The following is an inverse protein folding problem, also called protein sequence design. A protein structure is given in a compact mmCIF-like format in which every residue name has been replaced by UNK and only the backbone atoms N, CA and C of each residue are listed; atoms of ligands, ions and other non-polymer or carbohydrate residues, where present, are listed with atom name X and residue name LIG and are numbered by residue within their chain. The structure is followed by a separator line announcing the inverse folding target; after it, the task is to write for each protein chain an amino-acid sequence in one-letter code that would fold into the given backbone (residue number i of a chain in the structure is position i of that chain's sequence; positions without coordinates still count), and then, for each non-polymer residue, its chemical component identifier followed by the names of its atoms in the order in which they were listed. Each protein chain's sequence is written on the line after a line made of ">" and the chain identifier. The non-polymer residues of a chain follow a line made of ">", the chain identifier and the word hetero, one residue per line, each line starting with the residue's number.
data_IF_044606743819
#
_entry.id   IF_044606743819
#
_cell.length_a   1.000
_cell.length_b   1.000
_cell.length_c   1.000
_cell.angle_alpha   90.00
_cell.angle_beta   90.00
_cell.angle_gamma   90.00
#
_symmetry.space_group_name_H-M   'P 1'
#
loop_
_entity.id
_entity.type
_entity.pdbx_description
1 polymer ?
#
# COMPACT_ATOMS: atom_id res chain seq x y z
N UNK A 1 -1.27 -28.92 -7.04
CA UNK A 1 -1.35 -27.55 -6.72
C UNK A 1 0.43 -26.82 -7.07
N UNK A 2 -0.16 -25.82 -7.74
CA UNK A 2 0.82 -25.03 -8.30
C UNK A 2 1.85 -24.29 -7.41
N UNK A 3 2.77 -24.15 -7.92
CA UNK A 3 4.02 -23.46 -7.27
C UNK A 3 4.00 -22.23 -7.82
N UNK A 4 3.97 -21.13 -7.31
CA UNK A 4 3.88 -19.43 -7.50
C UNK A 4 5.50 -19.13 -6.73
N UNK A 5 6.51 -18.77 -7.83
CA UNK A 5 7.50 -17.96 -7.13
C UNK A 5 6.93 -16.24 -6.81
N UNK A 6 6.83 -15.43 -5.85
CA UNK A 6 6.82 -14.61 -5.53
C UNK A 6 7.81 -13.04 -5.21
N UNK A 7 8.24 -12.34 -5.76
CA UNK A 7 9.35 -11.77 -6.21
C UNK A 7 8.88 -10.15 -6.16
N UNK A 8 9.71 -9.43 -5.78
CA UNK A 8 9.44 -7.73 -5.82
C UNK A 8 9.14 -7.13 -4.57
N UNK A 9 8.77 -7.60 -3.35
CA UNK A 9 8.47 -7.27 -2.17
C UNK A 9 9.95 -6.97 -1.40
N UNK A 10 9.67 -6.66 -0.60
CA UNK A 10 10.51 -7.09 0.56
C UNK A 10 10.41 -8.17 1.98
N UNK A 11 9.04 -8.63 1.51
CA UNK A 11 8.56 -9.76 2.29
C UNK A 11 7.15 -9.33 3.44
N UNK A 12 6.81 -10.38 3.94
CA UNK A 12 5.65 -10.15 5.08
C UNK A 12 6.43 -12.04 5.76
N UNK A 13 5.37 -11.65 7.31
CA UNK A 13 4.61 -10.83 7.87
C UNK A 13 5.60 -9.11 8.66
N UNK A 14 4.86 -8.32 8.95
CA UNK A 14 5.39 -7.48 10.02
C UNK A 14 6.61 -6.53 9.54
N UNK A 15 6.19 -6.48 8.06
CA UNK A 15 6.91 -5.30 7.38
C UNK A 15 6.32 -4.34 6.83
N UNK A 16 6.38 -2.91 6.84
CA UNK A 16 5.60 -1.71 6.30
C UNK A 16 5.32 -1.64 5.33
N UNK A 17 4.58 -1.02 4.15
CA UNK A 17 4.36 -1.17 2.81
C UNK A 17 3.07 -1.64 1.94
N UNK A 18 2.55 -0.75 1.55
CA UNK A 18 1.05 -1.51 0.54
C UNK A 18 1.15 -2.87 -0.17
N UNK A 19 2.99 -2.55 -0.98
CA UNK A 19 2.66 -3.64 -1.49
C UNK A 19 2.94 -4.92 -0.45
N UNK A 20 3.81 -5.07 0.37
CA UNK A 20 4.35 -5.81 1.76
C UNK A 20 2.16 -6.52 1.83
N UNK A 21 1.81 -5.07 2.57
CA UNK A 21 0.51 -5.26 2.66
C UNK A 21 -0.29 -6.42 1.69
N UNK A 22 -0.54 -5.70 0.51
CA UNK A 22 -1.37 -6.62 -0.53
C UNK A 22 -0.57 -7.69 -0.72
N UNK A 23 0.35 -8.53 -0.70
CA UNK A 23 0.92 -9.73 -0.78
C UNK A 23 0.92 -10.59 0.27
N UNK A 24 0.57 -10.08 1.66
CA UNK A 24 0.38 -10.59 2.71
C UNK A 24 -1.12 -10.89 2.79
N UNK A 25 -2.32 -10.17 2.67
CA UNK A 25 -3.49 -10.59 2.19
C UNK A 25 -3.74 -11.33 1.47
N UNK A 26 -3.43 -11.15 -0.19
CA UNK A 26 -3.48 -11.97 -1.33
C UNK A 26 -2.98 -13.23 -1.53
N UNK A 27 -1.43 -14.01 -1.14
CA UNK A 27 -1.03 -14.83 -0.97
C UNK A 27 -1.35 -15.75 0.49
N UNK A 28 -2.19 -15.05 1.41
CA UNK A 28 -2.84 -15.82 2.72
C UNK A 28 -4.20 -16.53 2.53
N UNK A 29 -5.25 -15.88 1.63
CA UNK A 29 -6.19 -15.77 0.70
C UNK A 29 -6.12 -17.73 -0.35
N UNK A 30 -5.17 -17.99 -0.14
CA UNK A 30 -4.43 -18.51 -1.48
C UNK A 30 -4.52 -20.47 -1.15
N UNK A 31 -5.40 -20.75 -0.60
CA UNK A 31 -5.44 -22.27 -0.18
C UNK A 31 -4.68 -23.19 -1.62
N UNK A 32 -5.09 -23.02 -2.81
CA UNK A 32 -4.95 -23.95 -3.77
C UNK A 32 -3.77 -23.75 -4.49
N UNK A 33 -2.53 -22.59 -4.04
CA UNK A 33 -1.31 -22.59 -4.29
C UNK A 33 -0.52 -23.29 -3.53
N UNK A 34 0.98 -23.82 -3.68
CA UNK A 34 2.50 -23.27 -3.17
C UNK A 34 2.54 -21.81 -3.61
N UNK A 35 3.08 -20.74 -2.32
CA UNK A 35 4.13 -20.10 -2.49
C UNK A 35 5.05 -19.69 -2.02
N UNK A 36 6.14 -19.57 -2.84
CA UNK A 36 7.38 -19.51 -2.65
C UNK A 36 7.82 -18.07 -2.41
N UNK A 37 7.86 -17.58 -1.37
CA UNK A 37 8.21 -16.09 -1.06
C UNK A 37 9.65 -15.60 -0.99
N UNK A 38 10.24 -14.92 -1.44
CA UNK A 38 11.47 -14.20 -1.66
C UNK A 38 11.64 -13.24 -0.75
N UNK A 39 11.56 -13.26 0.30
CA UNK A 39 12.03 -11.81 1.20
C UNK A 39 13.72 -11.42 1.69
N UNK A 40 13.80 -10.07 1.81
CA UNK A 40 14.92 -9.27 1.91
C UNK A 40 15.21 -9.67 3.28
N UNK A 41 16.37 -10.79 3.62
CA UNK A 41 16.84 -10.46 4.51
C UNK A 41 17.28 -9.37 5.78
N UNK A 42 17.46 -8.27 5.35
CA UNK A 42 17.92 -6.92 5.70
C UNK A 42 16.82 -6.03 6.42
N UNK A 43 15.48 -6.73 6.27
CA UNK A 43 14.62 -5.98 6.57
C UNK A 43 13.56 -7.14 7.92
N UNK A 44 13.98 -8.15 8.03
CA UNK A 44 13.45 -9.33 8.76
C UNK A 44 13.94 -9.19 10.15
N UNK A 45 13.54 -8.79 11.49
CA UNK A 45 14.03 -8.27 12.40
C UNK A 45 13.49 -8.97 13.64
N UNK A 46 14.22 -10.28 13.89
CA UNK A 46 14.11 -10.88 15.28
C UNK A 46 12.47 -11.41 15.98
N UNK A 47 11.52 -11.32 15.00
CA UNK A 47 9.95 -11.63 15.17
C UNK A 47 10.14 -13.01 14.79
N UNK A 48 9.57 -14.03 15.30
CA UNK A 48 9.59 -15.09 14.97
C UNK A 48 8.49 -15.47 13.81
N UNK A 49 9.01 -15.88 12.65
CA UNK A 49 7.96 -15.58 11.16
C UNK A 49 6.65 -16.32 11.50
N UNK A 50 5.26 -15.49 11.54
CA UNK A 50 4.15 -16.15 11.49
C UNK A 50 4.20 -17.23 10.00
N UNK A 51 3.83 -18.00 10.04
CA UNK A 51 3.69 -19.46 9.10
C UNK A 51 2.45 -19.77 8.37
N UNK A 52 2.26 -19.82 7.46
CA UNK A 52 1.15 -20.22 6.43
C UNK A 52 1.79 -21.63 6.25
N UNK A 53 0.41 -22.58 6.35
CA UNK A 53 0.78 -23.92 5.73
C UNK A 53 0.88 -23.89 4.16
N UNK A 54 0.36 -22.93 2.99
CA UNK A 54 0.59 -22.46 1.46
C UNK A 54 1.86 -22.15 1.18
N UNK A 55 2.62 -21.13 2.40
CA UNK A 55 3.81 -19.92 2.04
C UNK A 55 5.12 -20.71 2.67
N UNK A 56 5.66 -20.89 1.99
CA UNK A 56 7.55 -21.30 1.89
C UNK A 56 8.31 -19.98 1.71
N UNK A 57 8.89 -19.41 3.32
CA UNK A 57 9.93 -18.39 2.84
C UNK A 57 11.14 -18.74 2.27
N UNK A 58 11.89 -18.19 1.65
CA UNK A 58 13.30 -17.93 0.79
C UNK A 58 13.88 -16.37 1.32
N UNK A 59 14.54 -17.08 2.06
CA UNK A 59 15.35 -15.70 3.01
C UNK A 59 16.56 -14.96 2.23
N UNK A 60 16.48 -14.45 1.27
CA UNK A 60 17.84 -13.88 0.34
C UNK A 60 19.05 -12.84 1.09
N UNK A 61 19.85 -12.72 0.89
CA UNK A 61 20.98 -11.57 1.09
C UNK A 61 20.21 -10.20 0.60
N UNK A 62 20.05 -9.27 1.12
CA UNK A 62 19.67 -8.05 0.39
C UNK A 62 20.65 -7.07 1.15
N UNK A 63 20.65 -5.86 0.45
CA UNK A 63 21.43 -4.54 1.26
C UNK A 63 20.57 -3.51 1.68
N UNK A 64 20.24 -2.08 2.85
CA UNK A 64 20.05 -0.98 2.43
C UNK A 64 20.08 -0.08 2.19
N UNK A 65 20.99 -0.33 1.00
CA UNK A 65 21.60 0.97 -0.10
C UNK A 65 20.04 1.29 -0.94
N UNK A 66 19.59 2.12 -1.03
CA UNK A 66 18.60 3.11 -1.91
C UNK A 66 19.27 2.83 -3.50
N UNK A 67 18.45 2.44 -3.69
CA UNK A 67 18.16 1.98 -5.43
C UNK A 67 18.68 0.38 -5.57
N UNK A 68 19.74 0.17 -5.10
CA UNK A 68 20.76 -1.02 -5.57
C UNK A 68 19.59 -2.54 -4.44
N UNK A 69 19.36 -2.25 -3.84
CA UNK A 69 18.66 -3.43 -2.56
C UNK A 69 18.05 -4.25 -3.74
N UNK A 70 16.87 -3.63 -4.26
CA UNK A 70 15.94 -4.13 -5.30
C UNK A 70 16.58 -5.00 -6.32
N UNK A 71 17.25 -4.57 -6.65
CA UNK A 71 18.05 -4.93 -7.99
C UNK A 71 18.55 -6.47 -7.96
N UNK A 72 19.63 -5.95 -6.77
CA UNK A 72 20.39 -6.81 -6.07
C UNK A 72 19.60 -8.15 -5.84
N UNK A 73 18.92 -8.17 -4.82
CA UNK A 73 17.76 -9.18 -4.37
C UNK A 73 16.86 -9.79 -5.39
N UNK A 74 16.58 -9.31 -6.39
CA UNK A 74 15.71 -10.07 -7.50
C UNK A 74 16.55 -10.38 -8.38
N UNK A 75 18.08 -10.49 -8.89
CA UNK A 75 18.80 -11.13 -9.50
C UNK A 75 19.18 -12.34 -8.63
N UNK A 76 19.07 -12.33 -7.67
CA UNK A 76 19.71 -13.30 -6.72
C UNK A 76 18.18 -14.16 -6.32
N UNK A 77 17.01 -13.76 -6.52
CA UNK A 77 15.65 -14.76 -6.31
C UNK A 77 16.09 -15.25 -8.17
N UNK A 78 15.88 -14.32 -9.11
CA UNK A 78 15.91 -15.13 -10.68
C UNK A 78 16.88 -15.99 -10.50
N UNK A 79 17.85 -15.85 -10.27
CA UNK A 79 19.09 -17.46 -10.31
C UNK A 79 18.59 -18.23 -9.60
N UNK A 80 17.85 -17.87 -8.16
CA UNK A 80 17.14 -19.44 -7.17
C UNK A 80 15.94 -19.72 -8.11
N UNK A 81 15.20 -19.27 -8.76
CA UNK A 81 13.99 -19.63 -9.13
C UNK A 81 14.70 -20.50 -10.45
N UNK A 82 15.48 -19.75 -11.43
CA UNK A 82 16.06 -20.87 -12.58
C UNK A 82 16.55 -22.33 -11.98
N UNK A 83 16.64 -22.47 -11.01
CA UNK A 83 17.09 -23.38 -10.59
C UNK A 83 16.56 -24.38 -9.81
N UNK A 84 15.07 -23.60 -9.52
CA UNK A 84 13.91 -24.32 -8.48
C UNK A 84 12.83 -24.28 -9.67
N UNK A 85 12.53 -24.30 -10.77
CA UNK A 85 11.08 -24.04 -11.55
C UNK A 85 10.20 -23.79 -10.71
N UNK A 86 9.32 -23.02 -10.50
CA UNK A 86 8.10 -22.51 -10.35
C UNK A 86 7.00 -22.98 -11.61
N UNK A 87 6.03 -23.02 -11.47
CA UNK A 87 4.57 -23.28 -12.37
C UNK A 87 4.79 -21.77 -12.97
N UNK A 88 4.82 -20.71 -12.29
CA UNK A 88 4.77 -19.36 -12.26
C UNK A 88 5.51 -18.26 -11.60
N UNK A 89 6.28 -17.23 -12.11
CA UNK A 89 6.66 -16.16 -11.49
C UNK A 89 5.86 -15.07 -11.52
N UNK A 90 5.56 -14.60 -10.04
CA UNK A 90 4.51 -12.99 -9.94
C UNK A 90 5.35 -12.21 -9.17
N UNK A 91 5.69 -11.16 -10.21
CA UNK A 91 6.41 -10.24 -9.62
C UNK A 91 5.62 -8.98 -9.50
N UNK A 92 5.90 -8.44 -8.26
CA UNK A 92 5.34 -6.76 -7.69
C UNK A 92 6.27 -5.90 -7.99
N UNK A 93 5.96 -5.06 -8.72
CA UNK A 93 6.31 -3.85 -9.09
C UNK A 93 7.29 -4.02 -10.21
N UNK A 94 7.59 -2.48 -11.24
CA UNK A 94 8.20 -2.30 -12.37
C UNK A 94 9.40 -2.76 -12.40
N UNK A 95 10.37 -2.09 -11.30
CA UNK A 95 11.62 -2.12 -11.32
C UNK A 95 12.16 -3.80 -10.74
N UNK A 96 11.52 -4.48 -10.01
CA UNK A 96 11.78 -5.81 -10.08
C UNK A 96 11.04 -6.40 -11.84
N UNK A 97 10.19 -5.97 -12.07
CA UNK A 97 9.69 -6.76 -13.47
C UNK A 97 11.06 -6.33 -14.27
N UNK A 98 12.03 -5.69 -14.58
CA UNK A 98 13.14 -5.48 -15.46
C UNK A 98 13.63 -7.02 -15.55
N UNK A 99 13.54 -7.82 -14.79
CA UNK A 99 14.30 -9.14 -14.66
C UNK A 99 12.96 -10.31 -15.98
N UNK A 100 11.95 -9.85 -16.04
CA UNK A 100 11.07 -10.68 -16.92
C UNK A 100 11.82 -11.63 -18.03
N UNK A 101 12.27 -10.61 -19.02
CA UNK A 101 13.48 -11.00 -20.14
C UNK A 101 13.89 -12.51 -19.85
N UNK A 102 15.00 -12.73 -18.77
CA UNK A 102 15.61 -13.85 -18.42
C UNK A 102 14.85 -15.05 -17.93
N UNK A 103 13.70 -14.72 -17.47
CA UNK A 103 12.49 -15.91 -16.62
C UNK A 103 11.98 -16.41 -18.12
N UNK A 104 11.48 -15.79 -19.20
CA UNK A 104 10.56 -16.14 -20.60
C UNK A 104 12.12 -16.63 -21.15
N UNK A 105 12.90 -16.28 -21.09
CA UNK A 105 14.14 -16.80 -21.66
C UNK A 105 14.28 -18.42 -21.68
N UNK A 106 14.01 -18.53 -20.30
CA UNK A 106 14.21 -20.00 -19.67
C UNK A 106 12.44 -20.68 -19.51
N UNK A 107 11.81 -20.51 -20.97
CA UNK A 107 10.27 -20.87 -20.16
C UNK A 107 9.33 -20.73 -19.44
N UNK A 108 10.08 -19.87 -18.39
CA UNK A 108 9.29 -19.21 -16.84
C UNK A 108 7.94 -18.35 -17.50
N UNK A 109 6.44 -18.96 -17.08
CA UNK A 109 5.57 -17.98 -17.28
C UNK A 109 5.88 -16.86 -16.04
N UNK A 110 5.49 -14.99 -16.66
CA UNK A 110 5.58 -14.26 -15.45
C UNK A 110 4.24 -13.92 -15.57
N UNK A 111 4.34 -13.42 -14.41
CA UNK A 111 2.43 -12.28 -14.08
C UNK A 111 3.43 -11.25 -13.48
N UNK A 112 3.11 -10.08 -13.87
CA UNK A 112 3.30 -9.09 -13.04
C UNK A 112 2.28 -8.01 -12.31
N UNK A 113 2.24 -7.93 -11.26
CA UNK A 113 1.35 -6.81 -10.21
C UNK A 113 1.42 -5.21 -10.32
N UNK A 114 0.92 -4.55 -11.14
CA UNK A 114 1.31 -2.82 -11.45
C UNK A 114 0.67 -2.34 -10.46
N UNK A 115 1.58 -1.70 -8.76
CA UNK A 115 1.39 -1.37 -8.25
C UNK A 115 0.94 0.49 -8.08
N UNK A 116 2.13 0.78 -8.68
CA UNK A 116 2.22 2.55 -9.06
C UNK A 116 3.23 2.62 -10.32
N UNK A 117 3.37 3.73 -10.59
CA UNK A 117 4.91 4.52 -11.62
C UNK A 117 5.66 4.73 -10.66
N UNK A 118 6.47 3.91 -9.67
CA UNK A 118 7.42 4.40 -9.22
C UNK A 118 8.55 5.63 -9.67
N UNK A 119 8.17 5.70 -10.35
CA UNK A 119 9.23 7.24 -11.25
C UNK A 119 8.50 8.25 -10.92
N UNK A 120 7.43 8.56 -10.97
CA UNK A 120 6.61 9.41 -10.53
C UNK A 120 6.74 10.06 -9.07
N UNK A 121 7.60 9.17 -8.16
CA UNK A 121 8.03 9.90 -6.58
C UNK A 121 9.21 10.75 -6.67
N UNK A 122 9.17 12.08 -5.80
CA UNK A 122 10.04 13.23 -6.30
C UNK A 122 11.63 12.48 -5.83
N UNK A 123 11.77 11.52 -5.05
CA UNK A 123 12.87 11.13 -4.49
C UNK A 123 13.94 10.67 -5.67
N UNK A 124 12.97 10.58 -6.81
CA UNK A 124 14.28 9.86 -8.05
C UNK A 124 14.77 11.19 -9.46
N UNK A 125 16.22 11.39 -8.90
CA UNK A 125 16.74 11.70 -9.97
C UNK A 125 15.86 11.92 -11.53
N UNK A 126 16.18 12.68 -12.49
CA UNK A 126 15.70 12.38 -14.12
C UNK A 126 16.67 11.18 -14.58
N UNK A 127 18.04 10.66 -14.67
CA UNK A 127 18.61 9.31 -14.89
C UNK A 127 17.70 8.31 -14.12
N UNK A 128 17.42 8.19 -12.93
CA UNK A 128 16.87 7.45 -12.45
C UNK A 128 15.38 7.00 -12.87
N UNK A 129 14.82 8.50 -12.78
CA UNK A 129 12.83 8.08 -13.71
C UNK A 129 12.94 8.04 -15.08
N UNK A 130 14.37 8.06 -15.81
CA UNK A 130 14.57 7.78 -17.19
C UNK A 130 14.41 6.05 -16.92
N UNK A 131 15.44 5.42 -16.30
CA UNK A 131 15.72 4.15 -16.06
C UNK A 131 14.60 3.06 -15.82
N UNK A 132 13.67 3.93 -14.87
CA UNK A 132 12.09 3.24 -14.13
C UNK A 132 11.05 3.12 -15.35
N UNK A 133 11.53 4.13 -16.27
CA UNK A 133 10.12 3.89 -17.55
C UNK A 133 10.88 2.72 -18.19
N UNK A 134 12.15 2.94 -18.25
CA UNK A 134 12.92 1.41 -19.68
C UNK A 134 12.18 -0.03 -18.84
N UNK A 135 12.22 0.23 -17.05
CA UNK A 135 12.23 -1.27 -16.90
C UNK A 135 10.74 -1.31 -16.85
N UNK A 136 9.82 -0.47 -17.01
CA UNK A 136 8.53 -0.68 -16.72
C UNK A 136 8.03 -0.71 -18.33
N UNK A 137 8.93 -0.55 -19.43
CA UNK A 137 8.53 -1.22 -20.86
C UNK A 137 8.97 -1.81 -21.12
N UNK A 138 9.94 -2.70 -20.27
CA UNK A 138 10.17 -4.19 -20.29
C UNK A 138 9.71 -5.21 -19.66
N UNK A 139 9.25 -4.70 -18.33
CA UNK A 139 8.31 -5.64 -17.79
C UNK A 139 6.57 -5.45 -18.35
N UNK A 140 6.09 -4.87 -19.08
CA UNK A 140 4.98 -4.87 -19.66
C UNK A 140 5.05 -5.71 -21.27
N UNK A 141 6.13 -5.76 -21.59
CA UNK A 141 6.39 -5.88 -23.08
C UNK A 141 6.37 -7.43 -22.72
N UNK A 142 7.57 -8.17 -21.36
CA UNK A 142 8.44 -9.27 -21.50
C UNK A 142 7.12 -10.03 -20.49
N UNK A 143 5.99 -9.64 -19.72
CA UNK A 143 5.16 -10.38 -18.89
C UNK A 143 4.06 -11.17 -20.04
N UNK A 144 3.91 -12.08 -19.66
CA UNK A 144 2.78 -13.06 -19.75
C UNK A 144 1.25 -12.77 -19.98
N UNK A 145 1.36 -12.01 -18.14
CA UNK A 145 -0.35 -11.05 -17.74
C UNK A 145 0.05 -9.98 -17.07
N UNK A 146 -0.72 -9.49 -17.03
CA UNK A 146 -0.40 -7.89 -15.84
C UNK A 146 -1.31 -7.50 -15.54
N UNK A 147 -1.38 -7.69 -13.91
CA UNK A 147 -2.56 -7.38 -13.17
C UNK A 147 -2.21 -5.54 -12.93
N UNK A 148 -3.20 -4.86 -12.62
CA UNK A 148 -3.25 -3.34 -12.44
C UNK A 148 -4.01 -3.56 -11.65
N UNK A 149 -3.59 -2.41 -10.03
CA UNK A 149 -4.33 -1.97 -8.80
C UNK A 149 -5.29 -0.91 -9.10
N UNK A 150 -4.94 -0.29 -10.62
CA UNK A 150 -5.29 1.13 -10.78
C UNK A 150 -5.93 0.86 -11.83
N UNK A 151 -6.90 1.27 -12.15
CA UNK A 151 -7.72 1.26 -13.45
C UNK A 151 -7.23 2.79 -14.58
N UNK A 152 -6.87 3.95 -13.89
CA UNK A 152 -6.53 4.79 -14.59
C UNK A 152 -4.80 4.63 -15.29
N UNK A 153 -4.25 3.76 -13.95
CA UNK A 153 -2.64 3.60 -14.55
C UNK A 153 -2.80 2.22 -15.93
N UNK A 154 -3.56 1.38 -15.94
CA UNK A 154 -3.86 0.31 -16.83
C UNK A 154 -4.36 0.81 -18.10
N UNK A 155 -5.40 1.97 -18.13
CA UNK A 155 -5.73 2.80 -19.40
C UNK A 155 -4.63 3.56 -19.82
N UNK A 156 -3.83 4.68 -19.28
CA UNK A 156 -2.55 5.28 -19.26
C UNK A 156 -1.41 4.27 -19.98
N UNK A 157 -1.09 3.29 -19.70
CA UNK A 157 -0.04 2.29 -20.46
C UNK A 157 -0.93 1.64 -21.68
N UNK A 158 -2.13 1.99 -22.08
CA UNK A 158 -2.55 1.23 -23.68
C UNK A 158 -3.51 0.18 -22.67
N UNK A 159 -3.76 -0.15 -21.64
CA UNK A 159 -4.93 -1.21 -22.56
C UNK A 159 -4.44 -2.66 -22.66
N UNK A 160 -3.30 -2.91 -22.68
CA UNK A 160 -2.60 -4.08 -23.46
C UNK A 160 -3.43 -5.24 -23.24
N UNK A 161 -4.08 -5.97 -24.21
CA UNK A 161 -4.83 -7.62 -24.17
C UNK A 161 -4.50 -8.42 -23.24
N UNK A 162 -3.58 -8.45 -22.77
CA UNK A 162 -2.78 -9.27 -21.52
C UNK A 162 -2.51 -8.77 -20.10
N UNK A 163 -4.01 -7.42 -20.07
CA UNK A 163 -3.93 -6.87 -19.27
C UNK A 163 -5.02 -6.94 -18.43
N UNK A 164 -5.41 -7.03 -17.09
CA UNK A 164 -6.67 -7.18 -15.89
C UNK A 164 -6.26 -5.80 -15.55
N UNK A 165 -8.10 -5.48 -14.41
CA UNK A 165 -7.81 -4.62 -13.71
C UNK A 165 -8.03 -5.55 -11.92
N UNK A 166 -7.82 -5.55 -11.59
CA UNK A 166 -8.34 -6.18 -10.35
C UNK A 166 -7.59 -5.83 -8.94
N UNK A 167 -8.27 -4.91 -8.04
CA UNK A 167 -8.07 -3.91 -7.46
C UNK A 167 -7.75 -4.59 -5.91
N UNK A 168 -6.74 -3.62 -4.92
CA UNK A 168 -6.67 -4.30 -3.62
C UNK A 168 -7.84 -4.83 -2.57
N UNK A 169 -7.59 -5.65 -1.66
CA UNK A 169 -8.99 -6.20 -0.96
C UNK A 169 -8.84 -5.38 0.42
N UNK A 170 -9.56 -5.93 0.87
CA UNK A 170 -10.10 -5.50 2.61
C UNK A 170 -10.60 -6.70 3.33
N UNK A 171 -9.90 -7.04 4.06
CA UNK A 171 -10.85 -7.71 5.16
C UNK A 171 -11.83 -7.47 6.28
N UNK A 172 -12.55 -8.63 6.22
CA UNK A 172 -13.94 -8.27 7.46
C UNK A 172 -12.99 -7.33 8.86
N UNK A 173 -13.59 -6.72 9.09
CA UNK A 173 -12.98 -5.89 10.22
C UNK A 173 -13.95 -5.85 11.37
N UNK A 174 -12.73 -6.15 12.67
CA UNK A 174 -13.62 -6.21 14.34
C UNK A 174 -13.72 -4.57 14.93
N UNK A 175 -14.29 -3.82 15.35
CA UNK A 175 -13.73 -3.02 15.91
C UNK A 175 -13.74 -3.26 17.26
N UNK A 176 -12.32 -2.44 17.71
CA UNK A 176 -12.02 -2.42 19.47
C UNK A 176 -13.02 -1.47 20.12
N UNK A 177 -13.28 -2.81 21.62
CA UNK A 177 -13.97 -1.84 22.32
C UNK A 177 -12.92 -1.17 23.15
N UNK A 178 -11.32 -1.56 23.46
CA UNK A 178 -10.59 -0.84 23.88
C UNK A 178 -10.23 0.31 23.39
N UNK A 179 -9.92 1.52 24.59
CA UNK A 179 -8.42 2.41 24.60
C UNK A 179 -7.60 2.71 25.37
N UNK A 180 -7.07 1.51 25.88
CA UNK A 180 -5.52 1.40 26.26
C UNK A 180 -4.53 1.95 25.41
N UNK A 181 -4.72 2.03 24.33
CA UNK A 181 -3.45 2.69 23.26
C UNK A 181 -3.95 4.01 23.40
N UNK A 182 -4.73 4.58 23.00
CA UNK A 182 -5.38 6.51 23.02
C UNK A 182 -4.87 6.84 24.09
N UNK A 183 -5.34 6.10 25.46
CA UNK A 183 -4.97 6.60 26.84
C UNK A 183 -3.19 6.52 27.11
N UNK A 184 -2.81 5.40 26.50
CA UNK A 184 -0.99 5.56 26.59
C UNK A 184 -0.41 6.75 26.11
N UNK A 185 -0.99 7.59 24.88
CA UNK A 185 -0.60 8.14 24.01
C UNK A 185 -1.44 9.72 24.04
N UNK A 186 -2.46 9.77 25.17
CA UNK A 186 -3.09 10.89 25.32
C UNK A 186 -4.29 11.34 24.30
N UNK A 187 -4.85 10.53 23.19
CA UNK A 187 -5.61 10.39 22.51
C UNK A 187 -7.19 10.58 23.22
N UNK A 188 -7.82 11.53 22.22
CA UNK A 188 -8.98 11.23 22.89
C UNK A 188 -10.01 10.41 21.94
N UNK A 189 -10.97 9.24 22.53
CA UNK A 189 -11.70 8.72 21.75
C UNK A 189 -12.79 9.34 20.68
N UNK A 190 -13.31 9.37 19.61
CA UNK A 190 -14.01 10.46 19.03
C UNK A 190 -13.55 11.73 18.77
N UNK A 191 -12.49 12.36 19.00
CA UNK A 191 -11.91 13.62 19.18
C UNK A 191 -10.61 13.37 18.10
N UNK A 192 -10.39 12.82 17.19
CA UNK A 192 -9.46 13.23 16.37
C UNK A 192 -9.88 12.63 15.00
N UNK A 193 -8.65 13.38 14.29
CA UNK A 193 -8.42 12.78 12.91
C UNK A 193 -7.74 11.57 12.27
N UNK A 194 -7.61 10.91 11.74
CA UNK A 194 -6.65 9.81 11.70
C UNK A 194 -6.02 9.80 10.34
N UNK A 195 -4.65 9.69 10.15
CA UNK A 195 -4.13 9.52 9.08
C UNK A 195 -3.31 8.29 9.26
N UNK A 196 -3.06 7.23 8.08
CA UNK A 196 -2.27 6.30 8.49
C UNK A 196 -1.30 5.76 7.31
N UNK A 197 -0.18 5.75 7.35
CA UNK A 197 0.70 5.29 6.25
C UNK A 197 2.19 5.71 6.38
N UNK A 198 3.41 5.34 5.70
CA UNK A 198 4.57 5.79 5.83
C UNK A 198 4.85 6.82 5.91
N UNK A 199 5.62 8.19 6.77
CA UNK A 199 5.99 9.25 6.56
C UNK A 199 6.90 9.69 5.53
N UNK A 200 6.41 9.96 4.31
CA UNK A 200 7.03 10.60 3.09
C UNK A 200 5.81 11.39 2.52
N UNK A 201 6.29 12.43 1.99
CA UNK A 201 6.25 13.45 1.25
C UNK A 201 5.10 13.29 0.18
N UNK A 202 4.64 12.11 -0.20
CA UNK A 202 3.90 11.44 -1.11
C UNK A 202 2.63 11.36 -0.47
N UNK A 203 2.81 11.05 0.41
CA UNK A 203 1.29 11.12 1.63
C UNK A 203 0.70 12.89 1.75
N UNK A 204 1.70 13.64 1.41
CA UNK A 204 1.33 14.83 2.02
C UNK A 204 0.39 15.45 2.98
N UNK A 205 1.25 15.06 4.12
CA UNK A 205 0.40 15.29 5.84
C UNK A 205 0.55 16.25 6.50
N UNK A 206 1.87 17.43 5.04
CA UNK A 206 2.00 18.63 5.77
C UNK A 206 0.73 19.63 5.72
N UNK A 207 0.23 19.26 4.67
CA UNK A 207 -1.68 20.04 4.26
C UNK A 207 -2.54 19.25 5.37
N UNK A 208 -2.35 18.21 6.00
CA UNK A 208 -3.03 18.08 7.32
C UNK A 208 -2.71 19.05 8.89
N UNK A 209 -1.87 18.88 8.88
CA UNK A 209 -0.80 19.92 9.85
C UNK A 209 -1.34 21.50 9.57
N UNK A 210 -1.29 21.51 8.67
CA UNK A 210 -1.14 23.31 8.28
C UNK A 210 -2.75 23.57 8.40
N UNK A 211 -3.86 22.16 8.23
CA UNK A 211 -5.26 22.67 8.02
C UNK A 211 -5.84 22.21 9.44
N UNK A 212 -5.01 21.60 10.26
CA UNK A 212 -5.11 21.83 11.88
C UNK A 212 -4.87 22.73 12.20
N UNK A 213 -3.75 23.61 11.91
CA UNK A 213 -3.06 24.88 12.63
C UNK A 213 -4.40 25.67 12.55
N UNK A 214 -4.82 26.03 11.65
CA UNK A 214 -6.50 27.12 10.88
C UNK A 214 -7.29 26.48 11.40
N UNK A 215 -8.25 25.34 11.71
CA UNK A 215 -8.73 25.18 12.12
C UNK A 215 -9.39 24.64 13.73
N UNK A 216 -9.57 25.96 14.39
CA UNK A 216 -9.60 25.71 16.58
C UNK A 216 -10.36 24.38 16.96
N UNK A 217 -11.65 23.81 16.05
CA UNK A 217 -12.25 23.15 16.30
C UNK A 217 -11.75 21.61 15.45
N UNK A 218 -10.82 21.15 15.07
CA UNK A 218 -10.03 20.35 15.35
C UNK A 218 -9.11 19.92 16.64
N UNK A 219 -9.40 19.14 17.67
CA UNK A 219 -8.40 19.12 18.88
C UNK A 219 -7.27 18.62 19.06
N UNK A 220 -7.37 16.95 18.07
CA UNK A 220 -6.57 16.00 17.57
C UNK A 220 -5.97 15.63 16.22
N UNK A 221 -4.79 15.51 15.93
CA UNK A 221 -4.22 14.79 14.81
C UNK A 221 -3.46 13.68 15.14
N UNK A 222 -3.80 12.38 14.84
CA UNK A 222 -3.03 11.31 14.81
C UNK A 222 -2.49 11.08 13.42
N UNK A 223 -1.11 10.54 13.26
CA UNK A 223 -0.82 10.05 12.64
C UNK A 223 0.12 8.87 12.86
N UNK A 224 -0.09 7.79 12.07
CA UNK A 224 -0.10 6.54 12.71
C UNK A 224 0.90 6.28 11.46
N UNK A 225 2.25 5.64 11.78
CA UNK A 225 3.14 5.40 10.57
C UNK A 225 4.57 5.89 10.81
N UNK A 226 5.28 5.30 10.25
CA UNK A 226 6.96 5.91 10.23
C UNK A 226 8.06 6.23 9.11
N UNK A 227 8.87 6.36 9.54
CA UNK A 227 10.01 6.91 7.80
C UNK A 227 10.88 5.63 8.22
N UNK A 228 11.08 4.98 6.80
CA UNK A 228 12.00 3.66 6.14
C UNK A 228 13.39 4.34 6.84
N UNK A 229 14.10 5.32 6.40
CA UNK A 229 15.09 5.60 5.92
C UNK A 229 15.40 7.00 6.77
N UNK A 230 14.55 8.25 7.18
CA UNK A 230 14.79 9.42 7.14
C UNK A 230 14.11 10.29 8.14
N UNK A 231 14.47 10.77 8.90
CA UNK A 231 13.33 11.55 10.40
C UNK A 231 13.33 13.04 9.61
N UNK A 232 14.03 13.12 8.62
CA UNK A 232 13.88 14.24 8.17
C UNK A 232 12.51 15.28 7.95
N UNK A 233 11.91 14.51 7.11
CA UNK A 233 10.10 14.88 7.01
C UNK A 233 8.84 14.81 8.26
N UNK A 234 9.44 13.91 9.24
CA UNK A 234 8.62 13.75 10.54
C UNK A 234 8.93 15.06 11.32
N UNK A 235 10.53 15.60 11.08
CA UNK A 235 10.81 16.49 11.96
C UNK A 235 10.09 17.80 11.23
N UNK A 236 10.07 17.82 9.87
CA UNK A 236 9.39 18.92 9.75
C UNK A 236 8.10 19.28 9.81
N UNK A 237 7.16 17.79 9.72
CA UNK A 237 5.79 18.06 10.35
C UNK A 237 5.58 18.35 12.30
N UNK A 238 6.75 17.96 12.57
CA UNK A 238 6.71 18.33 13.99
C UNK A 238 7.12 20.20 14.14
N UNK A 239 7.65 20.74 13.12
CA UNK A 239 7.61 22.25 13.30
C UNK A 239 6.74 22.63 13.21
N UNK A 240 5.81 22.35 11.42
CA UNK A 240 4.65 22.56 11.00
C UNK A 240 3.97 22.84 12.42
N UNK A 241 3.99 22.23 13.44
CA UNK A 241 2.80 21.78 13.99
C UNK A 241 2.73 22.95 15.24
N UNK A 242 2.29 23.72 14.80
CA UNK A 242 2.52 25.57 16.19
C UNK A 242 1.98 24.96 16.94
N UNK A 243 0.73 24.47 16.78
CA UNK A 243 -0.57 24.39 17.72
C UNK A 243 -0.70 23.08 18.30
N UNK A 244 0.95 22.23 18.49
CA UNK A 244 0.92 21.01 19.51
C UNK A 244 -0.49 19.75 19.46
N UNK A 245 -1.29 20.19 18.36
CA UNK A 245 -2.60 18.98 17.76
C UNK A 245 -2.27 17.36 17.54
N UNK A 246 -0.92 17.61 16.50
CA UNK A 246 -0.44 16.15 15.89
C UNK A 246 0.51 14.93 17.37
N UNK A 247 -0.41 13.74 17.00
CA UNK A 247 0.52 12.78 18.14
C UNK A 247 0.72 11.73 16.85
N UNK A 248 2.65 11.61 17.06
CA UNK A 248 3.23 11.21 15.93
C UNK A 248 3.16 9.37 16.86
N UNK A 249 2.32 8.12 16.45
CA UNK A 249 2.51 7.05 17.08
C UNK A 249 3.52 5.85 16.80
N UNK A 250 4.31 6.65 15.71
CA UNK A 250 5.28 5.61 14.88
C UNK A 250 4.38 4.38 14.12
N UNK A 251 5.50 3.64 13.84
CA UNK A 251 4.63 2.22 13.16
C UNK A 251 3.65 1.23 14.02
N UNK A 252 2.18 1.72 13.94
CA UNK A 252 1.22 0.45 14.75
C UNK A 252 0.66 0.13 13.87
N UNK A 253 0.46 -1.32 14.66
CA UNK A 253 -0.17 -2.48 13.72
C UNK A 253 -0.80 -3.08 14.88
N UNK A 254 -1.53 -4.26 14.07
CA UNK A 254 -2.51 -5.17 15.20
C UNK A 254 -3.38 -4.47 15.73
N UNK A 255 -3.60 -4.69 17.30
CA UNK A 255 -4.88 -4.06 18.10
C UNK A 255 -4.49 -3.04 18.67
N UNK A 256 -3.64 -2.51 18.48
CA UNK A 256 -3.39 -0.98 18.66
C UNK A 256 -3.80 0.27 17.26
N UNK A 257 -3.52 -0.78 15.86
CA UNK A 257 -3.99 -0.05 14.73
C UNK A 257 -5.72 0.09 15.16
N UNK A 258 -5.99 -1.10 15.12
CA UNK A 258 -7.48 -1.76 14.94
C UNK A 258 -8.77 -0.80 16.29
N UNK A 259 -7.35 0.09 17.27
CA UNK A 259 -7.81 1.05 18.10
C UNK A 259 -7.84 1.99 17.33
N UNK A 260 -7.00 2.55 16.74
CA UNK A 260 -6.98 3.82 16.45
C UNK A 260 -7.72 3.65 15.51
N UNK A 261 -8.50 3.00 14.55
CA UNK A 261 -9.44 3.12 13.46
C UNK A 261 -10.84 2.86 14.33
N UNK A 262 -10.86 2.28 14.84
CA UNK A 262 -12.35 1.91 15.87
C UNK A 262 -13.03 3.37 16.37
N UNK A 263 -12.08 4.60 16.69
CA UNK A 263 -12.07 5.60 17.62
C UNK A 263 -11.96 6.65 17.02
N UNK A 264 -11.60 6.70 15.59
CA UNK A 264 -11.31 7.92 15.25
C UNK A 264 -12.79 8.66 14.84
N UNK A 265 -12.86 9.78 14.99
CA UNK A 265 -13.76 10.92 14.48
C UNK A 265 -13.97 10.69 12.28
N UNK A 266 -12.70 10.58 11.87
CA UNK A 266 -12.53 10.33 10.40
C UNK A 266 -10.94 9.83 9.73
N UNK A 267 -11.14 9.02 8.80
CA UNK A 267 -9.73 9.20 7.92
C UNK A 267 -9.75 10.40 7.10
N UNK A 268 -8.45 10.82 7.67
CA UNK A 268 -7.69 12.13 6.10
C UNK A 268 -6.56 11.56 5.45
N UNK A 269 -6.72 11.38 4.10
CA UNK A 269 -5.66 10.87 3.27
C UNK A 269 -5.52 12.17 2.40
N UNK A 270 -4.38 12.87 2.60
CA UNK A 270 -3.90 13.85 1.85
C UNK A 270 -2.84 13.90 0.93
N UNK A 271 -2.82 12.53 0.45
CA UNK A 271 -1.67 11.86 -0.23
C UNK A 271 -1.63 13.03 -1.68
N UNK A 272 -0.91 13.00 -2.37
CA UNK A 272 -0.34 13.86 -3.90
C UNK A 272 -0.33 12.67 -4.98
N UNK A 273 0.38 11.26 -4.12
CA UNK A 273 0.13 10.27 -5.30
C UNK A 273 -0.16 9.12 -4.29
N UNK A 274 -1.08 7.85 -5.09
CA UNK A 274 -1.79 6.89 -4.76
C UNK A 274 -1.53 5.76 -5.47
N UNK A 275 -1.39 4.82 -5.76
CA UNK A 275 -1.55 3.11 -6.52
C UNK A 275 -2.96 3.49 -6.66
N UNK A 276 -3.10 2.95 -5.55
CA UNK A 276 -4.79 2.13 -4.88
C UNK A 276 -4.32 2.05 -3.15
N UNK A 277 -5.37 2.77 -2.23
CA UNK A 277 -4.78 3.56 -0.78
C UNK A 277 -5.50 2.15 -0.18
N UNK A 278 -5.06 1.20 -0.05
CA UNK A 278 -5.85 0.47 1.05
C UNK A 278 -5.89 1.11 2.11
N UNK A 279 -5.28 1.91 2.91
CA UNK A 279 -5.97 2.66 4.04
C UNK A 279 -7.22 3.58 4.29
N UNK A 280 -7.73 3.71 3.12
CA UNK A 280 -9.03 4.16 2.47
C UNK A 280 -10.13 2.85 2.35
N UNK A 281 -9.54 1.63 1.94
CA UNK A 281 -10.95 0.52 2.02
C UNK A 281 -10.89 -0.06 3.79
N UNK A 282 -9.81 0.00 4.49
CA UNK A 282 -9.61 -0.02 5.87
C UNK A 282 -10.57 0.69 6.62
N UNK A 283 -10.27 2.26 6.37
CA UNK A 283 -11.43 3.03 7.15
C UNK A 283 -12.48 2.88 6.75
N UNK A 284 -12.54 2.59 5.71
CA UNK A 284 -14.25 2.12 5.33
C UNK A 284 -15.25 1.05 6.13
N UNK A 285 -14.26 -0.04 5.69
CA UNK A 285 -14.37 -1.09 6.77
C UNK A 285 -14.95 -1.04 8.28
N UNK A 286 -14.21 0.17 8.62
CA UNK A 286 -14.61 0.66 10.09
C UNK A 286 -15.80 1.18 10.16
N UNK A 287 -16.23 1.78 8.85
CA UNK A 287 -17.20 2.77 8.90
C UNK A 287 -17.11 4.21 9.10
N UNK A 288 -15.63 4.29 9.23
CA UNK A 288 -15.59 5.84 9.91
C UNK A 288 -15.46 6.65 8.35
N UNK A 289 -16.16 8.02 8.37
CA UNK A 289 -16.12 8.86 7.18
C UNK A 289 -14.98 8.95 7.04
N UNK A 290 -14.06 9.30 5.29
CA UNK A 290 -13.38 9.27 4.84
C UNK A 290 -13.35 10.78 4.31
N UNK A 291 -12.06 11.10 4.29
CA UNK A 291 -12.06 12.77 3.20
C UNK A 291 -10.31 12.47 2.44
N UNK A 292 -10.34 12.51 1.38
CA UNK A 292 -8.67 12.03 -0.04
C UNK A 292 -9.02 13.68 -0.43
N UNK A 293 -7.71 13.84 -0.82
CA UNK A 293 -7.20 14.18 -1.96
C UNK A 293 -7.93 13.35 -3.49
N UNK A 294 -8.24 14.70 -4.44
CA UNK A 294 -8.68 14.36 -5.91
C UNK A 294 -7.83 13.93 -6.53
N UNK A 295 -7.23 12.59 -6.46
CA UNK A 295 -6.10 12.19 -7.18
C UNK A 295 -6.43 10.78 -8.17
N UNK A 296 -6.05 10.25 -9.12
CA UNK A 296 -6.73 9.23 -9.48
C UNK A 296 -6.61 7.93 -9.05
N UNK A 297 -5.79 7.72 -8.05
CA UNK A 297 -5.45 6.88 -6.80
C UNK A 297 -6.58 6.49 -5.80
N UNK A 298 -6.74 7.62 -5.53
CA UNK A 298 -7.99 7.45 -4.64
C UNK A 298 -10.04 7.71 -5.39
N UNK A 299 -9.90 7.87 -6.48
CA UNK A 299 -10.69 7.96 -7.60
C UNK A 299 -11.17 6.68 -7.76
N UNK A 300 -10.07 5.65 -8.20
CA UNK A 300 -10.62 3.89 -7.61
C UNK A 300 -11.86 3.84 -6.91
N UNK A 301 -11.92 4.42 -5.73
CA UNK A 301 -12.91 3.69 -4.83
C UNK A 301 -13.90 4.67 -5.54
N UNK A 302 -15.12 4.20 -4.95
CA UNK A 302 -16.41 5.16 -5.79
C UNK A 302 -16.77 5.71 -3.90
N UNK A 303 -16.62 7.05 -4.00
CA UNK A 303 -17.00 7.80 -3.05
C UNK A 303 -17.68 8.64 -3.48
N UNK A 304 -18.74 9.46 -2.33
CA UNK A 304 -19.28 10.80 -2.54
C UNK A 304 -18.38 11.94 -3.12
N UNK A 305 -19.03 12.72 -4.14
CA UNK A 305 -18.22 14.08 -4.26
C UNK A 305 -17.26 15.11 -3.07
N UNK A 306 -18.18 15.04 -2.19
CA UNK A 306 -18.42 15.43 -0.77
C UNK A 306 -17.10 14.98 0.22
N UNK A 307 -16.73 13.86 -0.07
CA UNK A 307 -15.71 13.14 0.31
C UNK A 307 -14.48 13.94 -0.65
N UNK A 308 -14.24 14.22 -1.15
CA UNK A 308 -12.75 14.96 -1.93
C UNK A 308 -12.74 16.22 -1.55
N UNK A 309 -11.33 16.38 -1.79
CA UNK A 309 -10.75 17.66 -1.89
C UNK A 309 -9.49 18.02 -2.96
N UNK A 310 -9.43 19.22 -2.91
CA UNK A 310 -8.26 19.59 -4.15
C UNK A 310 -6.97 19.04 -3.90
N UNK A 311 -6.47 18.50 -4.14
CA UNK A 311 -4.99 18.24 -4.24
C UNK A 311 -3.58 19.23 -3.86
N UNK A 312 -3.33 19.26 -2.79
CA UNK A 312 -2.19 19.77 -2.15
C UNK A 312 -2.84 21.47 -1.95
N UNK A 313 -4.27 21.72 -1.57
CA UNK A 313 -4.95 22.47 -1.66
C UNK A 313 -5.46 22.76 0.24
N UNK A 314 -4.85 23.47 1.20
CA UNK A 314 -5.25 23.51 2.37
C UNK A 314 -6.39 24.00 2.77
N UNK A 315 -7.21 25.19 1.92
CA UNK A 315 -8.15 25.74 1.55
C UNK A 315 -9.13 24.88 1.81
N UNK A 316 -9.06 23.94 0.88
CA UNK A 316 -10.20 22.99 0.02
C UNK A 316 -10.26 22.06 1.36
N UNK A 317 -9.09 21.22 1.81
CA UNK A 317 -8.90 20.61 2.80
C UNK A 317 -9.77 20.73 3.93
N UNK A 318 -9.45 22.37 4.32
CA UNK A 318 -10.30 23.02 5.63
C UNK A 318 -11.85 23.12 5.43
N UNK A 319 -12.32 23.43 4.56
CA UNK A 319 -13.40 23.43 4.18
C UNK A 319 -14.24 21.93 4.37
N UNK A 320 -13.28 20.79 3.87
CA UNK A 320 -13.74 19.26 4.00
C UNK A 320 -14.00 19.19 4.95
N UNK A 321 -12.81 19.68 6.24
CA UNK A 321 -12.70 18.88 7.45
C UNK A 321 -13.82 19.94 7.95
N UNK A 322 -14.00 20.92 7.68
CA UNK A 322 -15.51 21.63 8.67
C UNK A 322 -16.80 21.12 8.61
N UNK A 323 -17.12 20.88 7.24
CA UNK A 323 -18.06 20.24 6.92
C UNK A 323 -18.22 18.84 7.19
N UNK A 324 -17.02 18.00 7.54
CA UNK A 324 -17.14 16.78 8.22
C UNK A 324 -17.22 17.03 9.48
N UNK A 325 -17.01 18.17 10.37
CA UNK A 325 -17.21 18.07 11.70
C UNK A 325 -18.76 19.11 12.41
N UNK A 326 -19.11 19.46 11.63
CA UNK A 326 -20.76 19.84 11.69
C UNK A 326 -21.49 18.24 11.45
N UNK A 327 -21.02 17.32 10.92
CA UNK A 327 -21.98 16.69 10.75
C UNK A 327 -21.85 15.95 11.88
N UNK A 328 -23.11 14.49 12.13
CA UNK A 328 -22.99 13.68 13.28
C UNK A 328 -22.35 12.64 13.54
N UNK A 329 -21.36 12.52 14.45
CA UNK A 329 -20.38 11.38 14.33
C UNK A 329 -21.48 9.96 14.79
N UNK A 330 -21.78 9.60 12.88
CA UNK A 330 -22.85 8.16 12.61
C UNK A 330 -21.13 7.36 11.92
N UNK A 331 -21.76 5.94 11.99
CA UNK A 331 -20.69 5.44 11.34
C UNK A 331 -21.55 5.29 9.58
N UNK A 332 -20.27 5.39 8.84
CA UNK A 332 -20.57 5.42 7.47
C UNK A 332 -20.82 3.78 6.99
N UNK A 333 -21.73 3.50 5.87
CA UNK A 333 -21.97 2.59 5.47
C UNK A 333 -21.26 2.08 3.97
N UNK A 334 -20.41 1.47 3.59
CA UNK A 334 -19.87 1.49 2.40
C UNK A 334 -20.23 0.06 1.50
N UNK A 335 -19.74 -0.02 0.83
CA UNK A 335 -20.13 -1.32 -0.42
C UNK A 335 -18.83 -1.70 -0.24
N UNK A 336 -18.14 -2.88 0.10
CA UNK A 336 -17.37 -3.50 -0.46
C UNK A 336 -17.03 -4.43 -0.60
N UNK A 337 -17.76 -4.94 -1.39
CA UNK A 337 -18.22 -6.49 -1.96
C UNK A 337 -16.87 -6.77 -3.16
N UNK A 338 -16.75 -6.04 -3.95
CA UNK A 338 -15.66 -6.16 -4.99
C UNK A 338 -14.04 -6.21 -4.18
N UNK A 339 -13.89 -5.59 -3.23
CA UNK A 339 -13.26 -5.77 -2.57
C UNK A 339 -12.55 -6.87 -1.20
N UNK A 340 -13.50 -7.60 -1.62
CA UNK A 340 -13.35 -8.95 -0.87
C UNK A 340 -11.72 -9.84 -1.13
N UNK A 341 -11.29 -10.17 -0.18
CA UNK A 341 -9.66 -11.01 -0.61
C UNK A 341 -9.99 -12.44 -1.21
N UNK A 342 -10.88 -13.32 -0.69
CA UNK A 342 -10.94 -13.84 -1.24
C UNK A 342 -11.59 -14.23 -2.95
N UNK A 343 -12.44 -13.17 -3.12
CA UNK A 343 -12.68 -12.99 -4.62
C UNK A 343 -11.57 -13.00 -5.42
N UNK A 344 -10.68 -11.48 -4.51
CA UNK A 344 -9.58 -11.51 -5.54
C UNK A 344 -8.66 -12.34 -5.54
N UNK A 345 -8.29 -13.24 -4.47
CA UNK A 345 -7.78 -14.60 -4.84
C UNK A 345 -7.85 -15.36 -6.24
N UNK A 346 -8.83 -15.78 -5.90
CA UNK A 346 -9.56 -16.29 -7.01
C UNK A 346 -9.76 -15.71 -8.62
N UNK A 347 -9.43 -14.42 -8.58
CA UNK A 347 -9.14 -13.65 -9.95
C UNK A 347 -7.80 -14.26 -10.12
N UNK A 348 -6.80 -13.62 -8.83
CA UNK A 348 -5.40 -13.84 -9.04
C UNK A 348 -5.21 -15.59 -9.61
N UNK A 349 -5.97 -16.35 -9.20
CA UNK A 349 -5.74 -17.42 -9.48
C UNK A 349 -5.46 -17.97 -11.05
N UNK A 350 -7.18 -17.34 -11.88
CA UNK A 350 -7.47 -17.49 -13.06
C UNK A 350 -6.34 -16.87 -13.55
N UNK A 351 -6.04 -16.03 -13.38
CA UNK A 351 -4.77 -14.97 -14.31
C UNK A 351 -3.21 -16.07 -14.19
N UNK A 352 -3.04 -17.18 -13.19
CA UNK A 352 -1.86 -17.98 -13.05
C UNK A 352 -2.39 -18.99 -14.17
N UNK A 353 -3.68 -19.29 -14.02
CA UNK A 353 -4.11 -20.86 -15.26
C UNK A 353 -3.99 -20.22 -16.77
N UNK A 354 -4.03 -18.68 -16.93
CA UNK A 354 -4.09 -18.40 -18.04
C UNK A 354 -2.79 -17.70 -18.86
N UNK A 355 -1.45 -17.74 -17.93
CA UNK A 355 -0.33 -17.49 -18.11
C UNK A 355 0.54 -18.62 -18.04
N UNK A 356 0.12 -20.16 -17.61
CA UNK A 356 0.80 -21.41 -17.78
C UNK A 356 0.62 -21.61 -19.19
N UNK A 357 -0.75 -21.60 -19.58
CA UNK A 357 -1.22 -21.91 -21.25
C UNK A 357 -0.20 -21.61 -21.91
#
# INVERSE_FOLDING_TARGET
>A
MKTIAVIGTRGFPGIQGGVEAHSYHLYTHMDDVRVRLYRRRAYLTGQSAQTFPNIEYIDLPSTRMKGFEAVWHTLLSVLHIIGHRPDVVHIHNIGPGMFAPLLRLVGLPVVLTYHSPNYEHAKWSAPARWLLRQCEKISLHFSNRIIFVNKYQMEKCGALDKSVFIPNGIDPVTRSTSTSFLEKHGITSGGYLLAVGRLTPEKGLEYLVEAANRLPQVPQVVIAGASDHDSAYQQQLQRLDVNKKVIFTGFTSGEDLRQLYSHARALVLPSVNEGFPMVLLEAMAYGLPVLCSDIPGTRQVDLPEQNYFTVKDVDSLCAAITRLLDTPNEPCHYDLQEYDWDTIARQVNVIYDSAIK
#
